data_IF_621753899433
#
_entry.id   IF_621753899433
#
_cell.length_a   1.000
_cell.length_b   1.000
_cell.length_c   1.000
_cell.angle_alpha   90.00
_cell.angle_beta   90.00
_cell.angle_gamma   90.00
#
_symmetry.space_group_name_H-M   'P 1'
#
loop_
_entity.id
_entity.type
_entity.pdbx_description
1 polymer ?
#
# COMPACT_ATOMS: atom_id res chain seq x y z
N UNK A 1 27.07 1.07 -31.05
CA UNK A 1 26.12 1.61 -30.68
C UNK A 1 25.29 1.51 -29.85
N UNK A 2 25.46 2.18 -28.95
CA UNK A 2 24.60 2.76 -27.46
C UNK A 2 23.20 3.10 -27.83
N UNK A 3 22.44 2.32 -27.99
CA UNK A 3 20.67 2.66 -28.08
C UNK A 3 20.31 3.22 -27.24
N UNK A 4 20.71 3.98 -26.34
CA UNK A 4 20.55 5.20 -25.30
C UNK A 4 20.61 6.36 -25.80
N UNK A 5 21.72 6.79 -26.79
CA UNK A 5 22.19 8.15 -27.64
C UNK A 5 21.59 8.30 -28.17
N UNK A 6 20.45 7.86 -29.31
CA UNK A 6 19.51 7.96 -29.94
C UNK A 6 18.96 9.34 -29.17
N UNK A 7 19.16 10.77 -29.82
CA UNK A 7 18.16 11.85 -29.54
C UNK A 7 17.05 11.85 -29.43
N UNK A 8 16.47 11.54 -28.64
CA UNK A 8 14.89 12.24 -28.37
C UNK A 8 15.00 13.76 -28.37
N UNK A 9 14.19 14.26 -29.14
CA UNK A 9 13.94 15.47 -29.49
C UNK A 9 14.06 16.47 -28.56
N UNK A 10 13.63 15.94 -27.12
CA UNK A 10 13.68 17.00 -25.79
C UNK A 10 13.99 16.20 -24.81
N UNK A 11 14.90 16.68 -24.30
CA UNK A 11 15.83 15.99 -23.15
C UNK A 11 15.59 14.49 -22.74
N UNK A 12 17.16 14.23 -21.90
CA UNK A 12 16.79 13.07 -21.80
C UNK A 12 15.89 12.01 -20.39
N UNK A 13 15.04 11.70 -20.89
CA UNK A 13 13.42 11.17 -19.92
C UNK A 13 14.59 9.89 -19.02
N UNK A 14 14.65 10.56 -17.73
CA UNK A 14 15.08 9.03 -17.00
C UNK A 14 14.01 8.72 -16.52
N UNK A 15 14.40 7.00 -16.55
CA UNK A 15 13.22 6.17 -16.23
C UNK A 15 12.97 6.01 -14.54
N UNK A 16 11.18 6.03 -14.24
CA UNK A 16 10.98 6.15 -13.00
C UNK A 16 11.60 4.78 -12.13
N UNK A 17 12.16 5.17 -11.32
CA UNK A 17 13.26 4.55 -10.00
C UNK A 17 12.11 3.86 -9.05
N UNK A 18 12.52 2.59 -8.62
CA UNK A 18 11.53 1.74 -7.83
C UNK A 18 12.05 2.64 -6.34
N UNK A 19 13.27 3.06 -6.25
CA UNK A 19 13.55 3.27 -5.00
C UNK A 19 13.48 4.97 -4.12
N UNK A 20 13.07 5.68 -5.23
CA UNK A 20 12.93 6.85 -5.73
C UNK A 20 11.22 7.28 -5.25
N UNK A 21 10.71 6.93 -3.50
CA UNK A 21 9.38 7.00 -3.14
C UNK A 21 8.87 7.76 -1.89
N UNK A 22 8.23 8.42 -1.45
CA UNK A 22 7.84 8.48 -0.43
C UNK A 22 6.13 7.93 0.02
N UNK A 23 6.24 7.02 1.37
CA UNK A 23 4.63 7.15 1.76
C UNK A 23 3.84 8.06 3.01
N UNK A 24 2.97 8.48 2.71
CA UNK A 24 2.04 9.05 3.95
C UNK A 24 0.89 8.47 4.36
N UNK A 25 1.05 8.74 5.73
CA UNK A 25 0.04 7.53 6.55
C UNK A 25 -0.49 8.44 7.35
N UNK A 26 -1.74 9.09 7.38
CA UNK A 26 -2.21 9.77 8.22
C UNK A 26 -2.92 10.00 9.74
N UNK A 27 -2.50 8.46 9.97
CA UNK A 27 -2.76 8.49 11.11
C UNK A 27 -1.20 8.23 11.53
N UNK A 28 -0.12 8.41 11.25
CA UNK A 28 1.05 8.58 11.84
C UNK A 28 1.94 9.76 11.82
N UNK A 29 2.62 9.74 12.88
CA UNK A 29 3.48 11.14 12.68
C UNK A 29 4.17 11.24 11.61
N UNK A 30 4.78 12.05 10.79
CA UNK A 30 5.61 12.25 9.50
C UNK A 30 6.83 12.24 9.65
N UNK A 31 7.52 11.30 10.94
CA UNK A 31 8.50 11.18 11.64
C UNK A 31 8.76 9.35 11.21
N UNK A 32 7.55 8.90 10.77
CA UNK A 32 7.74 7.39 10.51
C UNK A 32 8.26 6.96 9.11
N UNK A 33 7.68 8.37 8.24
CA UNK A 33 8.03 7.92 6.60
C UNK A 33 9.27 7.36 6.47
N UNK A 34 10.46 7.86 6.70
CA UNK A 34 12.34 7.91 6.44
C UNK A 34 12.02 6.32 6.73
N UNK A 35 11.64 5.39 7.35
CA UNK A 35 11.79 4.49 7.50
C UNK A 35 11.47 3.11 6.25
N UNK A 36 10.32 3.67 5.24
CA UNK A 36 10.29 2.60 4.11
C UNK A 36 11.30 2.34 3.42
N UNK A 37 11.38 0.90 3.43
CA UNK A 37 11.99 0.35 2.82
C UNK A 37 11.93 0.03 1.34
N UNK A 38 10.60 -0.20 0.86
CA UNK A 38 10.17 -0.74 -0.02
C UNK A 38 8.54 -1.06 0.13
N UNK A 39 7.63 -0.12 -0.75
CA UNK A 39 6.26 -0.71 -1.39
C UNK A 39 5.99 -1.13 -2.55
N UNK A 40 4.98 -1.89 -2.18
CA UNK A 40 4.73 -2.68 -3.92
C UNK A 40 3.49 -1.56 -4.09
N UNK A 41 3.32 -1.18 -5.65
CA UNK A 41 2.16 -0.97 -6.70
C UNK A 41 0.78 -1.09 -6.09
N UNK A 42 0.30 -0.34 -6.37
CA UNK A 42 -1.33 -1.00 -6.16
C UNK A 42 -1.39 -1.90 -7.70
N UNK A 43 -2.16 -3.01 -7.59
CA UNK A 43 -1.87 -3.25 -8.75
C UNK A 43 -3.64 -4.57 -8.53
N UNK A 44 -4.21 -4.50 -9.55
CA UNK A 44 -5.44 -5.06 -9.98
C UNK A 44 -5.60 -6.47 -10.81
N UNK A 45 -6.45 -7.14 -10.98
CA UNK A 45 -6.52 -8.38 -11.85
C UNK A 45 -8.22 -8.32 -12.09
N UNK A 46 -8.64 -8.40 -13.56
CA UNK A 46 -9.77 -8.29 -13.74
C UNK A 46 -10.01 -9.83 -14.49
N UNK A 47 -11.16 -10.46 -13.31
CA UNK A 47 -11.39 -11.67 -13.75
C UNK A 47 -11.95 -11.84 -15.35
N UNK A 48 -12.31 -12.93 -15.99
CA UNK A 48 -12.91 -13.20 -17.39
C UNK A 48 -14.04 -14.28 -17.01
N UNK A 49 -15.24 -14.35 -17.63
CA UNK A 49 -16.14 -15.04 -17.86
C UNK A 49 -16.64 -15.43 -18.81
N UNK A 50 -16.35 -16.71 -19.09
CA UNK A 50 -16.15 -17.75 -20.25
C UNK A 50 -17.63 -17.84 -21.02
N UNK A 51 -18.13 -17.68 -22.33
CA UNK A 51 -19.65 -18.00 -22.15
C UNK A 51 -19.08 -18.83 -23.65
N UNK A 52 -19.39 -19.99 -23.47
CA UNK A 52 -19.69 -20.93 -25.01
C UNK A 52 -20.91 -21.40 -25.92
N UNK A 53 -20.94 -20.51 -26.85
CA UNK A 53 -21.45 -20.80 -27.78
C UNK A 53 -21.30 -21.42 -29.10
N UNK A 54 -21.84 -22.66 -29.50
CA UNK A 54 -21.27 -23.66 -30.55
C UNK A 54 -20.05 -24.01 -30.30
N UNK A 55 -19.25 -23.92 -31.49
CA UNK A 55 -17.59 -23.98 -31.08
C UNK A 55 -16.75 -23.16 -31.18
N UNK A 56 -17.59 -22.27 -30.44
CA UNK A 56 -16.88 -20.75 -30.19
C UNK A 56 -16.82 -20.22 -28.67
N UNK A 57 -15.21 -19.86 -28.09
CA UNK A 57 -15.51 -19.56 -26.96
C UNK A 57 -15.07 -17.77 -26.89
N UNK A 58 -16.43 -17.37 -26.38
CA UNK A 58 -16.28 -15.65 -26.01
C UNK A 58 -15.87 -15.48 -24.17
N UNK A 59 -14.49 -14.85 -24.14
CA UNK A 59 -14.29 -14.27 -23.20
C UNK A 59 -15.03 -12.58 -22.88
N UNK A 60 -15.83 -12.81 -21.49
CA UNK A 60 -16.12 -11.12 -20.76
C UNK A 60 -15.50 -10.56 -19.78
N UNK A 61 -14.88 -9.77 -19.65
CA UNK A 61 -14.22 -8.64 -18.77
C UNK A 61 -15.42 -8.80 -17.20
N UNK A 62 -15.07 -10.06 -16.58
CA UNK A 62 -15.58 -9.88 -15.23
C UNK A 62 -15.62 -9.32 -13.97
N UNK A 63 -15.19 -9.72 -12.49
CA UNK A 63 -14.79 -8.09 -11.74
C UNK A 63 -13.77 -8.25 -11.61
N UNK A 64 -13.02 -7.31 -11.21
CA UNK A 64 -12.07 -6.22 -11.01
C UNK A 64 -11.62 -6.44 -9.41
N UNK A 65 -10.37 -7.01 -8.88
CA UNK A 65 -10.15 -7.06 -7.61
C UNK A 65 -8.70 -6.35 -7.50
N UNK A 66 -8.70 -5.92 -6.61
CA UNK A 66 -7.28 -4.86 -6.00
C UNK A 66 -6.54 -5.83 -4.77
N UNK A 67 -5.69 -6.19 -5.43
CA UNK A 67 -4.53 -7.12 -4.68
C UNK A 67 -4.13 -6.37 -3.18
N UNK A 68 -3.91 -6.97 -2.23
CA UNK A 68 -3.35 -5.97 -1.37
C UNK A 68 -1.62 -5.27 -1.29
N UNK A 69 -1.61 -4.68 -0.44
CA UNK A 69 -0.37 -3.68 -0.98
C UNK A 69 0.92 -4.34 -0.21
N UNK A 70 1.80 -4.63 -0.21
CA UNK A 70 2.95 -4.98 1.28
C UNK A 70 3.80 -3.67 0.98
N UNK A 71 4.30 -3.19 2.17
CA UNK A 71 5.21 -2.36 2.69
C UNK A 71 6.42 -2.83 3.75
N UNK A 72 7.32 -2.64 3.52
CA UNK A 72 8.80 -3.01 4.61
C UNK A 72 8.81 -1.53 5.05
N UNK A 73 8.95 -1.48 6.11
CA UNK A 73 9.49 -0.58 7.11
C UNK A 73 10.94 -1.02 8.02
N UNK A 74 11.66 -0.22 8.25
CA UNK A 74 12.59 -0.28 9.18
C UNK A 74 11.96 -0.01 10.76
N UNK A 75 12.24 -0.53 11.76
CA UNK A 75 11.99 0.07 13.28
C UNK A 75 13.42 0.96 13.56
N UNK A 76 12.64 1.55 13.79
CA UNK A 76 13.88 2.57 14.48
C UNK A 76 13.97 2.65 15.99
N UNK A 77 14.74 3.14 16.65
CA UNK A 77 14.79 3.10 18.65
C UNK A 77 13.83 3.65 18.73
N UNK A 78 13.78 4.94 18.24
CA UNK A 78 12.88 6.18 18.38
C UNK A 78 12.81 7.09 17.45
N UNK A 79 11.32 7.50 16.58
CA UNK A 79 10.36 6.45 17.63
C UNK A 79 10.14 5.13 17.04
N UNK A 80 9.31 4.25 18.04
CA UNK A 80 8.89 3.30 18.18
C UNK A 80 7.96 3.41 16.91
N UNK A 81 8.25 2.63 15.92
CA UNK A 81 6.95 1.98 15.19
C UNK A 81 6.04 0.92 15.07
N UNK A 82 6.62 -0.27 16.27
CA UNK A 82 5.70 -1.32 16.79
C UNK A 82 4.87 -0.25 17.56
N UNK A 83 4.97 -0.01 18.66
CA UNK A 83 4.33 0.31 19.41
C UNK A 83 3.01 1.52 18.92
N UNK A 84 2.97 2.01 17.91
CA UNK A 84 2.52 3.27 16.79
C UNK A 84 1.03 2.11 15.70
N UNK A 85 2.14 1.31 15.77
CA UNK A 85 0.75 -0.07 15.10
C UNK A 85 0.22 -0.62 15.71
N UNK A 86 0.46 -0.93 17.05
CA UNK A 86 -0.20 -1.72 18.07
C UNK A 86 -1.29 -0.55 18.57
N UNK A 87 -1.00 0.01 18.58
CA UNK A 87 -1.83 1.43 18.91
C UNK A 87 -2.69 1.85 17.99
N UNK A 88 -2.82 1.53 16.33
CA UNK A 88 -3.51 1.35 15.34
C UNK A 88 -4.63 0.04 15.30
N UNK A 89 -4.07 -1.14 15.52
CA UNK A 89 -4.68 -2.13 15.80
C UNK A 89 -5.79 -2.28 17.15
N UNK A 90 -5.08 -1.67 18.41
CA UNK A 90 -6.08 -1.45 19.25
C UNK A 90 -7.61 -0.27 18.71
N UNK A 91 -7.18 0.46 18.41
CA UNK A 91 -8.05 1.97 17.74
C UNK A 91 -9.13 0.78 16.74
N UNK A 92 -8.26 0.20 15.91
CA UNK A 92 -9.14 -0.85 15.25
C UNK A 92 -10.65 -1.59 16.13
N UNK A 93 -10.88 -1.69 17.38
CA UNK A 93 -11.31 -2.33 18.09
C UNK A 93 -10.98 -4.04 18.66
N UNK A 94 -9.29 -3.96 18.13
CA UNK A 94 -8.84 -5.57 18.38
C UNK A 94 -8.40 -5.34 19.32
N UNK A 95 -8.83 -5.65 20.95
CA UNK A 95 -7.91 -5.94 22.31
C UNK A 95 -7.71 -7.36 22.25
N UNK A 96 -6.47 -7.73 22.64
CA UNK A 96 -5.92 -9.19 23.12
C UNK A 96 -7.21 -9.35 24.17
N UNK A 97 -7.68 -10.57 24.62
CA UNK A 97 -8.79 -11.21 25.79
C UNK A 97 -7.87 -11.26 26.49
N UNK A 98 -8.02 -10.47 27.78
CA UNK A 98 -7.75 -10.40 28.98
C UNK A 98 -8.28 -11.33 30.40
N UNK A 99 -9.66 -10.67 30.09
CA UNK A 99 -10.75 -11.45 30.46
C UNK A 99 -11.60 -12.09 29.75
N UNK A 100 -12.00 -13.12 30.32
CA UNK A 100 -13.30 -13.97 29.58
C UNK A 100 -14.51 -13.38 29.28
N UNK A 101 -14.71 -11.59 29.50
CA UNK A 101 -15.99 -11.20 29.03
C UNK A 101 -15.45 -10.05 28.00
N UNK A 102 -14.86 -10.07 27.45
CA UNK A 102 -13.75 -9.12 26.88
C UNK A 102 -14.18 -9.51 25.14
N UNK A 103 -15.34 -9.26 24.85
CA UNK A 103 -15.72 -9.46 23.56
C UNK A 103 -15.70 -8.56 22.86
N UNK A 104 -14.78 -7.93 22.59
CA UNK A 104 -14.16 -6.92 21.14
C UNK A 104 -14.00 -7.49 20.00
N UNK A 105 -14.25 -7.21 19.12
CA UNK A 105 -14.21 -7.33 17.66
C UNK A 105 -13.75 -6.05 16.66
N UNK A 106 -12.71 -6.64 15.19
CA UNK A 106 -12.67 -5.30 14.80
C UNK A 106 -13.67 -5.13 14.12
N UNK A 107 -13.59 -3.35 14.25
CA UNK A 107 -15.02 -3.38 13.07
C UNK A 107 -14.23 -2.61 11.53
N UNK A 108 -14.77 -2.42 10.67
CA UNK A 108 -14.25 -2.03 9.33
C UNK A 108 -14.08 -0.83 9.26
N UNK A 109 -14.99 0.59 10.07
CA UNK A 109 -15.05 1.54 10.06
C UNK A 109 -14.02 1.86 10.89
N UNK A 110 -14.11 1.67 11.72
CA UNK A 110 -12.67 1.62 13.18
C UNK A 110 -12.01 1.55 12.30
N UNK A 111 -11.68 0.65 12.04
CA UNK A 111 -10.12 0.53 11.33
C UNK A 111 -9.52 1.31 10.23
N UNK A 112 -10.58 1.44 9.44
CA UNK A 112 -10.28 2.31 8.42
C UNK A 112 -9.82 3.77 8.62
N UNK A 113 -10.45 4.43 10.03
CA UNK A 113 -10.26 5.53 10.74
C UNK A 113 -9.11 5.47 11.36
N UNK A 114 -8.80 4.15 12.42
CA UNK A 114 -7.70 3.88 12.77
C UNK A 114 -6.39 4.00 11.60
N UNK A 115 -6.14 3.72 10.57
CA UNK A 115 -4.98 3.61 9.40
C UNK A 115 -5.57 5.33 8.83
N UNK A 116 -6.42 5.57 8.45
CA UNK A 116 -6.40 6.93 7.53
C UNK A 116 -6.17 6.44 6.43
N UNK A 117 -6.03 7.29 5.58
CA UNK A 117 -5.87 7.86 3.72
C UNK A 117 -4.10 7.28 4.00
N UNK A 118 -3.66 5.99 2.71
CA UNK A 118 -2.15 6.17 2.66
C UNK A 118 -1.89 6.62 1.20
N UNK A 119 -1.03 7.60 1.48
CA UNK A 119 -0.80 8.18 -0.31
C UNK A 119 0.76 7.49 -0.07
N UNK A 120 1.07 7.08 -1.57
CA UNK A 120 2.52 6.82 -2.56
C UNK A 120 2.22 7.44 -3.28
N UNK A 121 3.52 8.31 -3.01
CA UNK A 121 4.05 9.16 -3.96
C UNK A 121 4.95 8.63 -4.72
N UNK A 122 5.53 8.48 -6.04
CA UNK A 122 7.03 8.63 -6.51
C UNK A 122 7.55 10.10 -7.46
N UNK A 123 8.82 10.03 -6.81
CA UNK A 123 9.34 11.94 -6.86
C UNK A 123 10.52 11.07 -8.36
N UNK A 124 10.83 12.09 -8.56
CA UNK A 124 11.81 12.47 -9.46
C UNK A 124 13.71 12.98 -8.53
N UNK A 125 14.50 13.50 -9.29
CA UNK A 125 15.77 13.51 -8.83
C UNK A 125 15.74 14.92 -8.48
N UNK A 126 15.29 15.49 -8.65
CA UNK A 126 14.36 17.32 -8.23
C UNK A 126 13.58 16.98 -6.78
N UNK A 127 13.21 15.69 -6.14
CA UNK A 127 11.80 15.63 -4.89
C UNK A 127 10.57 16.37 -5.69
N UNK A 128 10.18 16.19 -6.98
CA UNK A 128 8.62 16.62 -6.92
C UNK A 128 8.03 15.35 -7.50
N UNK A 129 6.82 15.21 -6.99
CA UNK A 129 6.01 14.30 -7.46
C UNK A 129 5.60 13.61 -8.85
N UNK A 130 5.83 12.37 -9.39
CA UNK A 130 6.10 11.81 -10.89
C UNK A 130 4.50 11.49 -10.84
N UNK A 131 3.84 10.76 -9.95
CA UNK A 131 3.04 10.00 -9.97
C UNK A 131 2.67 9.76 -8.10
N UNK A 132 1.39 9.88 -8.12
CA UNK A 132 0.67 9.61 -6.37
C UNK A 132 -0.53 9.25 -6.51
N UNK A 133 -0.25 7.74 -5.81
CA UNK A 133 -1.63 6.89 -5.49
C UNK A 133 -2.24 7.01 -3.61
N UNK A 134 -3.40 7.36 -4.03
CA UNK A 134 -4.12 7.51 -2.50
C UNK A 134 -4.76 6.26 -2.47
N UNK A 135 -4.65 5.38 -1.45
CA UNK A 135 -5.48 4.77 -1.23
C UNK A 135 -6.65 4.85 0.11
N UNK A 136 -8.20 5.29 -0.52
CA UNK A 136 -8.77 4.81 0.42
C UNK A 136 -9.81 3.74 1.16
N UNK A 137 -9.89 4.12 2.18
CA UNK A 137 -10.73 2.63 3.14
C UNK A 137 -9.70 1.24 3.02
N UNK A 138 -8.48 2.08 3.32
CA UNK A 138 -7.50 1.15 3.60
C UNK A 138 -7.34 0.64 4.78
N UNK A 139 -7.13 -0.62 5.38
CA UNK A 139 -6.60 -1.20 6.89
C UNK A 139 -5.57 -2.17 6.52
N UNK A 140 -5.20 -2.25 8.27
CA UNK A 140 -4.04 -3.68 8.05
C UNK A 140 -4.64 -4.74 7.84
N UNK A 141 -4.11 -5.97 7.44
CA UNK A 141 -4.36 -6.97 7.03
C UNK A 141 -3.54 -7.57 8.16
N UNK A 142 -2.31 -7.68 7.81
CA UNK A 142 -1.02 -8.36 8.38
C UNK A 142 -0.14 -7.59 8.89
N UNK A 143 0.21 -7.70 10.18
CA UNK A 143 1.49 -6.98 10.31
C UNK A 143 2.58 -8.16 10.88
N UNK A 144 3.37 -7.49 10.61
CA UNK A 144 4.62 -9.11 10.57
C UNK A 144 5.97 -8.41 11.06
N UNK A 145 6.62 -8.82 12.24
CA UNK A 145 7.72 -8.05 12.97
C UNK A 145 8.69 -9.17 12.96
N UNK A 146 9.93 -8.73 12.29
CA UNK A 146 11.26 -9.54 11.93
C UNK A 146 11.91 -9.29 12.79
N UNK A 147 12.92 -9.45 12.77
CA UNK A 147 14.16 -9.28 13.95
C UNK A 147 14.58 -7.83 13.47
N UNK A 148 14.72 -7.52 12.45
CA UNK A 148 15.52 -6.50 11.22
C UNK A 148 14.64 -5.63 10.78
N UNK A 149 13.27 -5.74 10.21
CA UNK A 149 12.60 -5.15 9.54
C UNK A 149 11.07 -5.15 9.58
N UNK A 150 10.17 -4.57 9.57
CA UNK A 150 8.54 -4.95 9.89
C UNK A 150 7.90 -4.83 8.23
N UNK A 151 7.36 -5.79 8.14
CA UNK A 151 6.26 -5.78 6.85
C UNK A 151 5.24 -5.76 7.39
N UNK A 152 4.41 -4.37 6.39
CA UNK A 152 2.75 -4.16 6.67
C UNK A 152 2.29 -4.67 5.57
N UNK A 153 1.06 -5.57 5.80
CA UNK A 153 0.29 -5.84 4.32
C UNK A 153 -1.03 -5.06 4.36
N UNK A 154 -1.21 -4.39 3.88
CA UNK A 154 -2.79 -3.91 3.96
C UNK A 154 -3.95 -3.83 2.75
N UNK A 155 -5.51 -3.77 2.84
CA UNK A 155 -6.03 -4.19 1.13
C UNK A 155 -6.95 -2.74 1.22
N UNK A 156 -7.08 -2.48 -0.05
CA UNK A 156 -8.09 -1.31 -0.15
C UNK A 156 -8.69 -1.53 -1.04
N UNK A 157 -10.31 -1.57 -1.08
CA UNK A 157 -10.93 -1.64 -2.21
C UNK A 157 -11.14 -0.39 -3.77
N UNK A 158 -10.42 0.88 -2.94
CA UNK A 158 -11.14 1.64 -3.69
C UNK A 158 -9.25 2.55 -3.93
N UNK A 159 -8.71 2.88 -4.92
CA UNK A 159 -7.73 3.46 -5.30
C UNK A 159 -7.55 4.07 -6.52
N UNK A 160 -7.07 5.98 -5.91
CA UNK A 160 -7.38 6.97 -6.72
C UNK A 160 -6.26 7.29 -7.45
N UNK A 161 -5.86 7.69 -8.48
CA UNK A 161 -4.95 8.35 -9.48
C UNK A 161 -5.48 9.27 -9.58
N UNK A 162 -3.83 10.08 -9.69
CA UNK A 162 -3.93 11.89 -9.97
C UNK A 162 -2.55 12.44 -10.95
#
# INVERSE_FOLDING_TARGET
>A
MAFWTEKLASGVRDPKRSFRFIIRLTSFNQSHLWFAKSVDKPNWTTNTVEHMYLNHKFNFPGRTEWAPISCKIVDPVSPDAISTLAAITSLSGYHPPTNPGDLTTTAKSLAVSALGNVVISQIDWEGKEIEKWTLWNAFLTKVTVPKTCQRLIWSSPMTGQR
#
